data_IF_836473065797
#
_entry.id   IF_836473065797
#
_cell.length_a   1.000
_cell.length_b   1.000
_cell.length_c   1.000
_cell.angle_alpha   90.00
_cell.angle_beta   90.00
_cell.angle_gamma   90.00
#
_symmetry.space_group_name_H-M   'P 1'
#
loop_
_entity.id
_entity.type
_entity.pdbx_description
1 polymer ?
#
# COMPACT_ATOMS: atom_id res chain seq x y z
N UNK A 1 46.81 -3.33 -5.38
CA UNK A 1 46.01 -2.57 -5.98
C UNK A 1 44.27 -3.31 -5.30
N UNK A 2 43.70 -2.73 -4.91
CA UNK A 2 41.98 -3.67 -4.08
C UNK A 2 41.65 -2.09 -4.52
N UNK A 3 40.69 -1.99 -5.29
CA UNK A 3 39.99 -0.65 -5.01
C UNK A 3 38.39 -1.41 -4.48
N UNK A 4 38.05 -0.76 -3.92
CA UNK A 4 36.89 -0.60 -2.90
C UNK A 4 35.84 -0.44 -3.75
N UNK A 5 34.35 -0.80 -3.08
CA UNK A 5 33.26 -0.92 -3.18
C UNK A 5 32.71 -0.39 -2.47
N UNK A 6 32.84 0.57 -2.15
CA UNK A 6 31.84 1.68 -0.95
C UNK A 6 30.75 1.76 -2.12
N UNK A 7 29.61 1.80 -1.94
CA UNK A 7 28.28 1.59 -2.72
C UNK A 7 26.86 1.64 -1.60
N UNK A 8 26.22 2.40 -0.94
CA UNK A 8 25.15 2.85 -0.64
C UNK A 8 24.93 1.91 0.83
N UNK A 9 25.35 1.91 1.79
CA UNK A 9 24.70 2.41 2.94
C UNK A 9 23.63 3.58 3.29
N UNK A 10 21.94 3.04 2.52
CA UNK A 10 21.26 4.22 2.21
C UNK A 10 21.09 3.81 3.90
N UNK A 11 21.42 4.74 5.04
CA UNK A 11 20.79 5.19 5.97
C UNK A 11 19.29 5.02 5.99
N UNK A 12 19.23 3.62 7.54
CA UNK A 12 17.97 3.49 7.91
C UNK A 12 17.53 5.16 8.69
N UNK A 13 16.98 5.55 7.58
CA UNK A 13 16.17 6.91 7.94
C UNK A 13 15.17 6.89 8.18
N UNK A 14 15.26 6.89 9.84
CA UNK A 14 14.47 6.75 11.03
C UNK A 14 13.16 6.21 10.24
N UNK A 15 12.63 5.18 10.14
CA UNK A 15 11.44 4.61 10.03
C UNK A 15 10.88 5.38 11.22
N UNK A 16 10.22 6.12 12.06
CA UNK A 16 9.19 6.45 12.59
C UNK A 16 7.52 6.28 12.37
N UNK A 17 6.56 5.34 13.46
CA UNK A 17 5.31 4.94 13.03
C UNK A 17 5.05 6.35 12.93
N UNK A 18 3.98 6.09 12.18
CA UNK A 18 3.37 7.29 11.86
C UNK A 18 2.25 7.88 12.88
N UNK A 19 1.76 9.20 12.77
CA UNK A 19 0.66 9.48 14.31
C UNK A 19 -0.42 8.38 14.27
N UNK A 20 -1.14 8.49 15.49
CA UNK A 20 -2.24 7.82 15.51
C UNK A 20 -3.65 7.48 14.78
N UNK A 21 -3.38 9.29 14.39
CA UNK A 21 -4.59 9.90 13.57
C UNK A 21 -4.37 9.64 12.10
N UNK A 22 -3.15 9.53 11.72
CA UNK A 22 -2.73 9.03 9.84
C UNK A 22 -3.01 7.76 10.12
N UNK A 23 -3.00 6.74 10.81
CA UNK A 23 -3.05 5.36 10.39
C UNK A 23 -4.09 5.46 10.64
N UNK A 24 -5.20 5.86 11.73
CA UNK A 24 -6.69 5.93 11.34
C UNK A 24 -7.27 6.22 9.93
N UNK A 25 -6.97 7.12 9.70
CA UNK A 25 -7.12 8.13 8.20
C UNK A 25 -6.59 6.59 6.84
N UNK A 26 -5.83 6.43 7.25
CA UNK A 26 -5.41 4.75 6.12
C UNK A 26 -6.12 3.66 6.32
N UNK A 27 -6.13 3.43 7.39
CA UNK A 27 -7.03 2.34 7.76
C UNK A 27 -8.50 2.43 6.73
N UNK A 28 -9.43 3.89 7.48
CA UNK A 28 -10.55 4.20 7.15
C UNK A 28 -10.53 4.24 5.31
N UNK A 29 -9.59 4.92 4.96
CA UNK A 29 -8.96 5.04 3.61
C UNK A 29 -9.55 3.73 2.89
N UNK A 30 -8.59 2.44 3.56
CA UNK A 30 -8.68 1.10 3.17
C UNK A 30 -10.14 0.36 2.77
N UNK A 31 -10.61 0.30 4.48
CA UNK A 31 -11.75 -0.10 4.85
C UNK A 31 -12.88 0.78 3.83
N UNK A 32 -12.77 1.98 3.54
CA UNK A 32 -13.68 2.25 1.94
C UNK A 32 -14.11 1.70 0.82
N UNK A 33 -12.16 1.63 0.27
CA UNK A 33 -12.11 0.99 -1.05
C UNK A 33 -12.37 -0.09 -0.87
N UNK A 34 -12.17 -1.03 -0.39
CA UNK A 34 -12.72 -2.42 -0.06
C UNK A 34 -14.37 -2.75 0.67
N UNK A 35 -14.70 -1.64 0.97
CA UNK A 35 -16.57 -1.42 0.75
C UNK A 35 -16.92 -1.77 -0.44
N UNK A 36 -18.36 -2.21 -0.16
CA UNK A 36 -19.47 -3.34 -0.81
C UNK A 36 -19.58 -1.94 -2.10
N UNK A 37 -20.02 -0.69 -1.73
CA UNK A 37 -20.25 0.18 -2.16
C UNK A 37 -18.99 0.96 -3.20
N UNK A 38 -17.61 1.22 -2.47
CA UNK A 38 -16.69 1.33 -3.70
C UNK A 38 -15.96 -0.10 -4.94
N UNK A 39 -16.51 -0.96 -4.13
CA UNK A 39 -15.87 -1.86 -4.83
C UNK A 39 -17.01 -2.35 -6.43
N UNK A 40 -18.14 -1.86 -5.97
CA UNK A 40 -19.37 -1.80 -7.17
C UNK A 40 -18.96 -0.95 -8.13
N UNK A 41 -18.35 0.27 -7.74
CA UNK A 41 -18.28 1.43 -8.74
C UNK A 41 -16.56 1.15 -9.06
N UNK A 42 -15.89 0.90 -8.55
CA UNK A 42 -14.22 0.39 -8.69
C UNK A 42 -14.22 -0.96 -9.62
N UNK A 43 -14.59 -0.84 -10.68
CA UNK A 43 -14.26 -1.89 -11.35
C UNK A 43 -12.82 -2.54 -11.81
N UNK A 44 -11.86 -1.86 -11.73
CA UNK A 44 -10.53 -2.76 -11.84
C UNK A 44 -10.27 -2.83 -10.21
N UNK A 45 -10.41 -2.27 -9.11
CA UNK A 45 -10.49 -3.02 -7.66
C UNK A 45 -11.07 -4.43 -8.00
N UNK A 46 -11.79 -3.99 -8.00
CA UNK A 46 -12.92 -5.57 -8.38
C UNK A 46 -12.77 -6.18 -8.93
N UNK A 47 -12.50 -6.38 -9.93
CA UNK A 47 -11.22 -7.51 -10.65
C UNK A 47 -10.26 -7.62 -10.37
N UNK A 48 -9.41 -6.94 -9.58
CA UNK A 48 -8.30 -7.19 -8.99
C UNK A 48 -8.52 -8.42 -7.79
N UNK A 49 -9.25 -8.19 -7.09
CA UNK A 49 -10.03 -8.78 -5.83
C UNK A 49 -10.09 -10.05 -6.76
N UNK A 50 -11.44 -10.38 -7.57
CA UNK A 50 -11.71 -10.88 -7.96
C UNK A 50 -10.72 -11.95 -8.80
N UNK A 51 -9.75 -11.23 -9.21
CA UNK A 51 -8.77 -12.65 -9.69
C UNK A 51 -8.18 -13.57 -8.93
N UNK A 52 -8.31 -13.16 -7.64
CA UNK A 52 -7.47 -14.09 -6.50
C UNK A 52 -8.85 -14.40 -6.04
N UNK A 53 -8.62 -16.14 -5.61
CA UNK A 53 -9.57 -17.25 -5.15
C UNK A 53 -9.95 -16.46 -3.66
N UNK A 54 -9.35 -16.08 -3.07
CA UNK A 54 -9.53 -15.11 -1.68
C UNK A 54 -9.46 -14.02 -1.56
N UNK A 55 -9.48 -13.36 -2.61
CA UNK A 55 -9.79 -11.59 -2.58
C UNK A 55 -8.68 -11.01 -2.12
N UNK A 56 -7.15 -11.48 -2.01
CA UNK A 56 -6.16 -11.17 -1.46
C UNK A 56 -5.56 -9.58 -2.95
N UNK A 57 -5.67 -8.41 -2.14
CA UNK A 57 -4.66 -7.51 -3.03
C UNK A 57 -3.32 -7.01 -2.61
N UNK A 58 -2.82 -6.18 -3.47
CA UNK A 58 -1.07 -6.23 -3.24
C UNK A 58 -1.00 -4.40 -2.25
N UNK A 59 -0.38 -4.83 -1.32
CA UNK A 59 -0.07 -3.16 -0.46
C UNK A 59 0.06 -1.93 -1.37
N UNK A 60 1.06 -2.14 -2.22
CA UNK A 60 0.87 -1.52 -3.15
C UNK A 60 0.18 -0.94 -4.45
N UNK A 61 -0.52 -2.08 -4.60
CA UNK A 61 -1.76 -1.77 -5.56
C UNK A 61 -2.95 -0.56 -4.67
N UNK A 62 -3.03 -1.07 -3.07
CA UNK A 62 -3.80 -0.13 -2.17
C UNK A 62 -3.40 1.54 -2.50
N UNK A 63 -1.66 1.37 -2.23
CA UNK A 63 -1.31 2.70 -1.91
C UNK A 63 -0.88 3.33 -3.36
N UNK A 64 -1.30 2.57 -4.64
CA UNK A 64 -1.25 3.61 -5.70
C UNK A 64 -2.26 4.16 -6.43
N UNK A 65 -3.26 3.82 -5.42
CA UNK A 65 -4.56 4.73 -5.92
C UNK A 65 -4.85 6.19 -5.12
N UNK A 66 -4.76 7.14 -5.64
CA UNK A 66 -4.87 8.03 -5.79
C UNK A 66 -6.41 8.98 -5.42
N UNK A 67 -6.63 9.10 -4.24
CA UNK A 67 -8.32 9.43 -4.23
C UNK A 67 -8.39 10.44 -3.21
#
# INVERSE_FOLDING_TARGET
SGAGTSGGELEDESWKPPEPELIQKLVAQIEFYLSDENLEHDAFLLKHVRRNKLGFVSVKLLTSFKK
#
